data_IF_533321906147
#
_entry.id   IF_533321906147
#
_cell.length_a   1.000
_cell.length_b   1.000
_cell.length_c   1.000
_cell.angle_alpha   90.00
_cell.angle_beta   90.00
_cell.angle_gamma   90.00
#
_symmetry.space_group_name_H-M   'P 1'
#
loop_
_entity.id
_entity.type
_entity.pdbx_description
1 polymer ?
#
# COMPACT_ATOMS: atom_id res chain seq x y z
N UNK A 1 -3.05 -41.02 7.21
CA UNK A 1 -3.03 -40.50 5.83
C UNK A 1 -4.26 -39.59 6.11
N UNK A 2 -5.20 -39.82 6.65
CA UNK A 2 -6.45 -38.65 6.76
C UNK A 2 -6.15 -37.70 7.82
N UNK A 3 -5.65 -37.75 8.84
CA UNK A 3 -4.98 -36.08 9.40
C UNK A 3 -3.87 -35.87 9.19
N UNK A 4 -3.19 -36.33 7.92
CA UNK A 4 -2.38 -34.98 7.73
C UNK A 4 -3.59 -34.48 6.32
N UNK A 5 -4.28 -34.76 5.57
CA UNK A 5 -4.99 -34.54 4.79
C UNK A 5 -5.82 -32.94 5.62
N UNK A 6 -6.13 -33.23 6.63
CA UNK A 6 -6.94 -32.33 7.57
C UNK A 6 -6.05 -31.15 8.38
N UNK A 7 -5.41 -31.20 8.13
CA UNK A 7 -4.23 -30.38 9.09
C UNK A 7 -3.61 -29.58 7.42
N UNK A 8 -3.33 -30.25 6.17
CA UNK A 8 -3.33 -29.55 5.13
C UNK A 8 -3.94 -28.32 4.71
N UNK A 9 -5.19 -28.97 4.80
CA UNK A 9 -6.63 -28.53 4.48
C UNK A 9 -6.89 -27.30 4.97
N UNK A 10 -6.74 -27.11 6.57
CA UNK A 10 -6.37 -25.62 7.38
C UNK A 10 -5.75 -25.14 7.11
N UNK A 11 -4.21 -25.17 6.98
CA UNK A 11 -2.83 -24.54 6.62
C UNK A 11 -3.15 -23.88 5.01
N UNK A 12 -3.93 -24.53 4.08
CA UNK A 12 -4.02 -23.84 2.92
C UNK A 12 -5.36 -23.14 3.08
N UNK A 13 -6.29 -23.19 3.97
CA UNK A 13 -7.39 -21.79 4.33
C UNK A 13 -6.66 -20.93 4.43
N UNK A 14 -6.13 -21.35 5.49
CA UNK A 14 -5.34 -19.86 6.26
C UNK A 14 -4.38 -19.14 5.15
N UNK A 15 -3.51 -19.70 3.99
CA UNK A 15 -2.51 -19.36 3.36
C UNK A 15 -3.69 -18.37 2.38
N UNK A 16 -4.67 -19.03 1.59
CA UNK A 16 -5.47 -18.44 0.77
C UNK A 16 -6.47 -17.26 1.22
N UNK A 17 -6.84 -17.27 2.95
CA UNK A 17 -7.27 -15.91 3.46
C UNK A 17 -6.16 -15.24 3.39
N UNK A 18 -4.57 -15.06 3.46
CA UNK A 18 -3.60 -14.36 4.17
C UNK A 18 -3.44 -13.71 2.54
N UNK A 19 -3.73 -14.76 1.21
CA UNK A 19 -3.24 -14.43 -0.21
C UNK A 19 -4.06 -12.75 -0.67
N UNK A 20 -5.70 -13.55 -0.85
CA UNK A 20 -6.98 -12.56 -0.71
C UNK A 20 -6.36 -11.29 -0.06
N UNK A 21 -6.29 -11.10 0.81
CA UNK A 21 -6.00 -9.87 1.73
C UNK A 21 -5.00 -8.68 1.39
N UNK A 22 -3.59 -9.97 1.31
CA UNK A 22 -2.94 -9.37 0.46
C UNK A 22 -3.20 -8.32 -0.85
N UNK A 23 -3.88 -9.11 -1.39
CA UNK A 23 -4.44 -8.53 -3.12
C UNK A 23 -5.48 -7.55 -2.83
N UNK A 24 -6.15 -7.68 -1.48
CA UNK A 24 -7.20 -6.16 -1.59
C UNK A 24 -6.43 -5.71 -1.17
N UNK A 25 -5.55 -5.56 -0.26
CA UNK A 25 -4.28 -4.28 -0.03
C UNK A 25 -3.99 -4.10 -1.22
N UNK A 26 -3.21 -4.28 -2.28
CA UNK A 26 -2.53 -3.98 -3.46
C UNK A 26 -3.51 -3.38 -3.79
N UNK A 27 -5.05 -4.21 -4.24
CA UNK A 27 -5.61 -2.87 -5.61
C UNK A 27 -6.43 -2.09 -4.68
N UNK A 28 -6.67 -2.14 -3.06
CA UNK A 28 -7.52 -0.73 -2.57
C UNK A 28 -6.50 0.22 -2.77
N UNK A 29 -5.60 -0.16 -2.12
CA UNK A 29 -4.40 0.70 -1.47
C UNK A 29 -3.75 1.31 -3.36
N UNK A 30 -3.60 0.75 -4.09
CA UNK A 30 -3.40 1.26 -5.25
C UNK A 30 -3.72 2.09 -6.03
N UNK A 31 -4.94 2.18 -6.24
CA UNK A 31 -6.11 2.47 -6.89
C UNK A 31 -6.37 3.67 -6.28
N UNK A 32 -7.06 3.57 -4.68
CA UNK A 32 -7.67 4.97 -3.87
C UNK A 32 -6.81 5.71 -3.34
N UNK A 33 -5.03 5.40 -3.30
CA UNK A 33 -3.77 5.95 -3.06
C UNK A 33 -3.71 6.61 -4.25
N UNK A 34 -3.69 6.26 -5.24
CA UNK A 34 -3.29 6.86 -6.96
C UNK A 34 -4.31 7.73 -6.95
N UNK A 35 -5.26 7.59 -7.03
CA UNK A 35 -6.44 8.52 -7.21
C UNK A 35 -6.68 9.71 -6.07
N UNK A 36 -5.94 9.67 -4.61
CA UNK A 36 -5.96 10.97 -3.94
C UNK A 36 -4.19 11.53 -3.82
N UNK A 37 -3.57 10.91 -4.19
CA UNK A 37 -2.42 11.76 -3.56
C UNK A 37 -2.35 12.87 -3.61
N UNK A 38 -2.54 13.44 -4.96
CA UNK A 38 -2.35 14.22 -5.68
C UNK A 38 -2.92 15.62 -4.86
N UNK A 39 -3.96 15.30 -4.06
CA UNK A 39 -4.90 16.17 -3.46
C UNK A 39 -4.29 17.30 -2.79
N UNK A 40 -4.24 18.40 -3.35
CA UNK A 40 -3.63 19.64 -2.80
C UNK A 40 -4.28 20.78 -2.38
N UNK A 41 -3.54 21.45 -1.77
CA UNK A 41 -4.21 22.88 -1.02
C UNK A 41 -3.68 23.98 -1.23
N UNK A 42 -3.61 25.52 -1.44
CA UNK A 42 -2.66 26.48 -1.97
C UNK A 42 -2.83 27.74 -0.36
N UNK A 43 -1.91 27.86 -0.02
CA UNK A 43 -1.87 28.45 1.08
C UNK A 43 -0.79 29.85 0.87
N UNK A 44 -1.89 30.71 0.05
CA UNK A 44 -0.81 31.34 -0.88
C UNK A 44 -0.01 30.73 -2.28
N UNK A 45 1.00 31.52 -2.11
CA UNK A 45 1.94 30.65 -3.35
C UNK A 45 2.59 29.58 -3.20
N UNK A 46 2.26 28.39 -1.87
CA UNK A 46 2.80 27.64 -1.55
C UNK A 46 2.06 25.94 -1.92
N UNK A 47 2.29 25.04 -2.52
CA UNK A 47 1.23 24.35 -2.18
C UNK A 47 1.90 23.26 -0.97
N UNK A 48 0.45 22.95 -0.67
CA UNK A 48 0.37 21.84 0.63
C UNK A 48 0.02 20.44 -0.16
N UNK A 49 0.81 20.06 -0.33
CA UNK A 49 0.68 18.14 -0.85
C UNK A 49 0.10 17.33 0.03
N UNK A 50 -1.22 17.15 0.74
CA UNK A 50 -1.74 16.72 1.75
C UNK A 50 -2.01 15.27 1.38
N UNK A 51 -2.25 15.27 -0.09
CA UNK A 51 -2.88 14.64 0.01
C UNK A 51 -2.30 12.96 -0.10
N UNK A 52 -1.06 12.58 -0.22
CA UNK A 52 0.05 12.10 -0.05
C UNK A 52 0.30 11.44 0.93
N UNK A 53 0.03 12.01 2.40
CA UNK A 53 0.03 11.46 3.77
C UNK A 53 -1.64 11.05 3.86
N UNK A 54 -2.54 11.27 3.36
CA UNK A 54 -3.95 10.53 4.06
C UNK A 54 -3.68 8.57 2.61
N UNK A 55 -2.77 9.05 1.74
CA UNK A 55 -2.56 8.04 0.52
C UNK A 55 -1.65 6.96 1.64
N UNK A 56 -0.53 7.64 2.16
CA UNK A 56 0.63 6.62 2.78
C UNK A 56 -0.40 6.37 3.95
N UNK A 57 -1.49 6.86 4.73
CA UNK A 57 -1.81 6.15 5.74
C UNK A 57 -2.60 4.89 5.58
N UNK A 58 -3.57 5.30 4.44
CA UNK A 58 -4.02 4.23 4.17
C UNK A 58 -3.70 3.20 3.33
N UNK A 59 -2.67 3.27 2.66
CA UNK A 59 -1.52 2.08 2.71
C UNK A 59 -0.61 1.41 3.93
N UNK A 60 -0.28 2.33 4.54
CA UNK A 60 -0.04 1.43 5.98
C UNK A 60 -1.19 0.92 6.72
N UNK A 61 -2.36 1.74 6.49
CA UNK A 61 -3.32 0.64 7.89
C UNK A 61 -4.05 -0.54 6.63
N UNK A 62 -3.87 -0.49 5.42
CA UNK A 62 -4.53 -2.10 4.69
C UNK A 62 -2.82 -3.03 4.79
N UNK A 63 -1.89 -2.23 4.70
CA UNK A 63 -0.72 -3.42 4.80
C UNK A 63 -0.69 -3.68 6.27
N UNK A 64 -0.76 -3.09 7.19
CA UNK A 64 -1.23 -3.66 8.93
C UNK A 64 -2.38 -4.57 9.11
N UNK A 65 -3.36 -4.06 8.10
CA UNK A 65 -4.38 -5.08 8.63
C UNK A 65 -4.66 -6.11 7.74
N UNK A 66 -4.26 -6.04 6.58
CA UNK A 66 -3.69 -7.61 5.77
C UNK A 66 -2.68 -8.44 7.03
N UNK A 67 -1.75 -7.76 7.47
CA UNK A 67 -1.27 -8.96 8.22
C UNK A 67 -1.48 -9.52 10.04
N UNK A 68 -2.28 -8.03 10.20
CA UNK A 68 -2.75 -8.73 11.85
C UNK A 68 -4.11 -9.49 11.75
N UNK A 69 -5.04 -9.50 10.60
CA UNK A 69 -5.98 -9.70 10.40
C UNK A 69 -5.48 -11.42 9.70
N UNK A 70 -4.41 -11.88 9.11
CA UNK A 70 -4.15 -13.02 8.74
C UNK A 70 -3.49 -13.69 9.27
N UNK A 71 -2.55 -13.17 10.39
CA UNK A 71 -1.56 -13.55 11.31
C UNK A 71 -0.17 -13.91 10.46
N UNK A 72 -0.08 -13.29 9.68
CA UNK A 72 1.09 -13.47 8.41
C UNK A 72 1.81 -12.05 7.46
N UNK A 73 3.06 -12.08 8.49
CA UNK A 73 3.78 -10.88 7.78
C UNK A 73 4.20 -10.52 5.97
N UNK A 74 3.86 -11.86 5.20
CA UNK A 74 4.17 -11.87 4.08
C UNK A 74 2.97 -11.57 3.37
N UNK A 75 1.65 -11.13 3.77
CA UNK A 75 0.40 -10.97 3.32
C UNK A 75 0.30 -9.57 3.26
N UNK A 76 1.03 -8.74 4.18
CA UNK A 76 1.67 -7.15 4.36
C UNK A 76 2.44 -7.29 3.08
N UNK A 77 3.73 -7.82 2.74
CA UNK A 77 4.38 -7.63 1.91
C UNK A 77 3.77 -7.70 0.40
N UNK A 78 2.74 -9.25 -0.07
CA UNK A 78 2.57 -8.61 -0.56
C UNK A 78 1.79 -7.68 -1.14
N UNK A 79 0.72 -7.40 -0.18
CA UNK A 79 0.14 -5.93 -0.25
C UNK A 79 0.63 -4.58 -0.82
N UNK A 80 2.14 -4.52 -0.18
CA UNK A 80 2.75 -3.18 -0.54
C UNK A 80 3.33 -3.58 -1.78
N UNK A 81 3.92 -4.68 -2.42
CA UNK A 81 4.65 -5.05 -3.66
C UNK A 81 2.61 -4.78 -4.99
N UNK A 82 2.46 -5.31 -4.56
CA UNK A 82 1.32 -5.42 -5.16
C UNK A 82 0.49 -4.10 -5.60
N UNK A 83 0.66 -3.47 -4.35
CA UNK A 83 0.14 -1.69 -4.54
C UNK A 83 0.79 -1.18 -5.68
N UNK A 84 2.64 -1.18 -5.31
CA UNK A 84 3.67 -1.10 -6.08
C UNK A 84 3.21 -0.95 -7.45
N UNK A 85 2.66 -2.55 -7.69
CA UNK A 85 2.48 -3.12 -9.17
C UNK A 85 1.33 -2.36 -9.89
N UNK A 86 0.29 -1.90 -9.14
CA UNK A 86 -0.98 -0.94 -9.38
C UNK A 86 -0.50 0.15 -9.77
N UNK A 87 0.22 0.69 -9.25
CA UNK A 87 0.69 2.00 -9.49
C UNK A 87 1.36 2.23 -10.55
N UNK A 88 2.39 1.20 -10.68
CA UNK A 88 3.34 1.20 -11.68
C UNK A 88 2.41 0.92 -13.07
N UNK A 89 1.49 -0.06 -13.10
CA UNK A 89 1.10 -0.24 -14.34
C UNK A 89 -0.05 0.88 -14.61
N UNK A 90 -0.50 1.47 -13.67
CA UNK A 90 -1.56 2.56 -14.01
C UNK A 90 -0.48 3.90 -14.35
N UNK A 91 0.67 4.09 -14.16
CA UNK A 91 1.21 5.22 -14.93
C UNK A 91 2.39 4.85 -15.94
N UNK A 92 1.99 3.26 -16.31
CA UNK A 92 2.26 2.70 -18.02
C UNK A 92 1.60 2.58 -18.64
N UNK A 93 0.72 1.95 -18.60
CA UNK A 93 -0.75 1.92 -19.09
C UNK A 93 -1.91 2.77 -19.02
N UNK A 94 -1.61 3.85 -18.57
CA UNK A 94 -2.75 4.96 -18.09
C UNK A 94 -2.42 6.04 -19.33
N UNK A 95 -3.21 6.26 -20.40
CA UNK A 95 -2.95 7.67 -20.80
C UNK A 95 -3.31 8.86 -20.33
N UNK A 96 -3.80 8.42 -19.12
CA UNK A 96 -3.61 9.65 -17.81
C UNK A 96 -1.99 9.70 -16.87
N UNK A 97 -1.72 10.90 -17.06
CA UNK A 97 -0.64 11.10 -16.44
C UNK A 97 -1.19 11.20 -14.89
N UNK A 98 -1.52 10.53 -14.36
CA UNK A 98 -1.94 10.50 -12.85
C UNK A 98 -0.76 10.57 -11.79
N UNK A 99 0.72 9.69 -12.53
CA UNK A 99 1.59 10.42 -11.77
C UNK A 99 2.61 10.85 -12.83
N UNK A 100 3.08 12.18 -12.18
CA UNK A 100 4.07 12.87 -12.58
C UNK A 100 5.64 12.41 -12.81
N UNK A 101 6.39 12.48 -13.61
CA UNK A 101 7.59 12.31 -13.56
C UNK A 101 8.70 14.00 -13.44
N UNK A 102 9.64 13.97 -13.20
CA UNK A 102 10.23 14.62 -12.34
C UNK A 102 10.47 15.93 -13.19
N UNK A 103 10.16 15.85 -14.81
CA UNK A 103 10.76 16.89 -15.97
C UNK A 103 9.04 17.67 -15.95
N UNK A 104 7.92 17.46 -15.29
CA UNK A 104 7.08 18.53 -14.95
C UNK A 104 7.32 19.49 -13.73
N UNK A 105 8.32 19.45 -13.04
CA UNK A 105 8.29 19.74 -11.15
C UNK A 105 7.76 21.53 -11.99
N UNK A 106 8.83 22.13 -12.88
CA UNK A 106 8.50 23.33 -13.22
C UNK A 106 7.25 24.07 -13.94
N UNK A 107 6.65 23.21 -14.00
CA UNK A 107 5.35 23.11 -14.68
C UNK A 107 3.90 22.59 -13.80
N UNK A 108 4.00 22.08 -13.03
CA UNK A 108 3.08 21.69 -11.99
C UNK A 108 4.12 20.86 -10.48
N UNK A 109 4.28 21.99 -9.97
CA UNK A 109 5.10 21.47 -8.77
C UNK A 109 4.63 20.97 -7.76
N UNK A 110 3.89 21.27 -7.54
CA UNK A 110 3.08 20.70 -6.00
C UNK A 110 2.81 19.35 -6.41
N UNK A 111 1.48 19.38 -7.86
CA UNK A 111 1.31 17.94 -8.32
C UNK A 111 2.22 16.77 -8.62
N UNK A 112 3.79 17.23 -9.10
CA UNK A 112 4.91 16.14 -9.42
C UNK A 112 5.63 16.01 -8.19
N UNK A 113 5.70 17.21 -6.89
CA UNK A 113 6.28 16.94 -5.66
C UNK A 113 5.61 15.67 -4.93
N UNK A 114 3.47 15.69 -4.98
CA UNK A 114 2.97 14.99 -4.94
C UNK A 114 3.35 13.70 -5.23
N UNK A 115 3.75 13.44 -6.24
CA UNK A 115 3.56 12.21 -7.28
C UNK A 115 5.15 11.58 -7.30
N UNK A 116 5.94 12.22 -6.86
CA UNK A 116 7.50 11.77 -6.54
C UNK A 116 7.45 11.26 -4.79
N UNK A 117 6.44 11.71 -4.00
CA UNK A 117 6.33 11.50 -2.60
C UNK A 117 5.53 10.13 -2.58
N UNK A 118 4.16 10.09 -3.34
CA UNK A 118 3.63 8.99 -3.41
C UNK A 118 4.71 7.69 -3.99
N UNK A 119 5.46 7.92 -5.22
CA UNK A 119 5.82 6.57 -5.88
C UNK A 119 7.01 6.11 -5.11
N UNK A 120 8.00 7.00 -4.43
CA UNK A 120 8.92 6.53 -4.01
C UNK A 120 8.67 6.32 -2.84
N UNK A 121 8.40 6.74 -1.67
CA UNK A 121 7.94 6.83 -0.42
C UNK A 121 7.29 6.31 -0.06
N UNK A 122 6.15 5.25 -0.68
CA UNK A 122 5.52 4.27 0.04
C UNK A 122 6.01 3.03 0.73
N UNK A 123 7.30 2.91 0.64
CA UNK A 123 8.15 2.23 1.60
C UNK A 123 8.00 2.59 3.04
N UNK A 124 8.17 3.57 2.97
CA UNK A 124 8.16 4.24 4.42
C UNK A 124 7.28 3.55 5.68
N UNK A 125 5.59 4.12 4.81
CA UNK A 125 4.45 3.52 6.08
C UNK A 125 4.19 2.05 6.09
N UNK A 126 4.55 1.46 4.70
CA UNK A 126 4.63 -0.29 4.46
C UNK A 126 5.22 -0.34 5.73
N UNK A 127 6.64 -0.20 6.10
CA UNK A 127 7.84 -0.67 7.06
C UNK A 127 7.27 -0.69 8.26
N UNK A 128 6.80 0.47 8.77
CA UNK A 128 6.52 1.13 9.95
C UNK A 128 4.89 0.56 10.00
N UNK A 129 4.01 0.07 9.16
CA UNK A 129 3.03 -1.05 9.77
C UNK A 129 3.01 -2.26 9.82
N UNK A 130 4.39 -2.74 8.85
CA UNK A 130 5.00 -4.17 9.00
C UNK A 130 5.66 -4.07 10.64
N UNK A 131 6.41 -3.01 11.04
CA UNK A 131 6.86 -3.40 12.47
C UNK A 131 5.95 -2.89 13.33
N UNK A 132 4.74 -2.52 13.24
CA UNK A 132 3.66 -2.33 14.09
C UNK A 132 2.45 -3.62 14.53
N UNK A 133 2.93 -4.04 13.33
CA UNK A 133 1.88 -5.35 13.40
C UNK A 133 2.69 -6.44 13.65
N UNK A 134 4.12 -6.86 13.18
CA UNK A 134 4.61 -7.94 13.93
C UNK A 134 4.80 -7.85 15.69
N UNK A 135 5.07 -6.36 16.24
CA UNK A 135 4.92 -6.66 17.49
C UNK A 135 3.56 -7.13 18.03
N UNK A 136 2.48 -6.67 17.32
CA UNK A 136 0.89 -7.48 18.08
C UNK A 136 0.85 -8.60 17.97
N UNK A 137 1.63 -9.30 16.71
CA UNK A 137 1.00 -10.86 16.36
C UNK A 137 2.64 -11.44 17.22
N UNK A 138 3.55 -10.56 18.22
CA UNK A 138 4.65 -11.36 19.51
C UNK A 138 3.85 -11.35 20.61
N UNK A 139 3.38 -10.44 20.71
CA UNK A 139 1.95 -10.50 21.95
C UNK A 139 0.73 -11.22 21.94
N UNK A 140 0.45 -11.85 20.88
CA UNK A 140 -0.64 -12.77 20.80
C UNK A 140 0.09 -14.20 21.11
N UNK A 141 1.44 -14.08 20.57
CA UNK A 141 1.73 -15.78 20.33
C UNK A 141 2.68 -15.88 22.30
N UNK A 142 2.91 -14.65 23.15
CA UNK A 142 3.01 -14.84 24.66
C UNK A 142 1.61 -15.25 25.31
#
# INVERSE_FOLDING_TARGET
MREQRANQSLTAGSNLSALVRGLVTAVVSGLLGTAIHASLSYAGDIPLVWGVLVAWLLLGLLVYWSVVASGKLWAGAVGFIGCYLVVGSISYFGNDTMILPLQYLQYLPGPTIASLLWMYGMIVPAVISLFMALRVLRKRQR
#
